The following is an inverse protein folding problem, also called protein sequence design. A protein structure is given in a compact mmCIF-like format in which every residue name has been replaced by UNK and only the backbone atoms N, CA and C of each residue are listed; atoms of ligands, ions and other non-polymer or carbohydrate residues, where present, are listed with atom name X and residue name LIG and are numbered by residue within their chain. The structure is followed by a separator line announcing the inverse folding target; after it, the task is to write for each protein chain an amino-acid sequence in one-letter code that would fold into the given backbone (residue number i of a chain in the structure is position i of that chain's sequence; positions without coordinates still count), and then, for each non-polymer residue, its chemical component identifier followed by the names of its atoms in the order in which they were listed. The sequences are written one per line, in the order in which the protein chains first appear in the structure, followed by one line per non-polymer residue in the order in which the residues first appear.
data_IF_081204102387
#
_entry.id   IF_081204102387
#
_cell.length_a   1.000
_cell.length_b   1.000
_cell.length_c   1.000
_cell.angle_alpha   90.00
_cell.angle_beta   90.00
_cell.angle_gamma   90.00
#
_symmetry.space_group_name_H-M   'P 1'
#
loop_
_entity.id
_entity.type
_entity.pdbx_description
1 polymer ?
#
# COMPACT_ATOMS: atom_id res chain seq x y z
N UNK A 1 41.03 15.64 10.47
CA UNK A 1 40.05 15.65 9.82
C UNK A 1 39.28 14.90 10.05
N UNK A 2 37.85 14.88 11.05
CA UNK A 2 37.35 14.14 11.35
C UNK A 2 36.12 14.79 9.92
N UNK A 3 35.86 13.94 8.75
CA UNK A 3 34.89 14.34 7.49
C UNK A 3 33.62 14.43 8.98
N UNK A 4 32.56 15.50 8.64
CA UNK A 4 31.12 15.27 9.38
C UNK A 4 30.45 13.55 8.33
N UNK A 5 30.15 12.88 8.76
CA UNK A 5 29.44 11.21 8.08
C UNK A 5 28.42 12.27 7.44
N UNK A 6 28.71 12.32 6.20
CA UNK A 6 27.68 12.79 4.76
C UNK A 6 26.40 11.66 4.91
N UNK A 7 25.38 11.46 5.85
CA UNK A 7 24.50 10.89 5.44
C UNK A 7 23.89 10.93 4.53
N UNK A 8 24.02 9.42 3.75
CA UNK A 8 23.25 9.12 2.57
C UNK A 8 21.83 9.57 2.26
N UNK A 9 21.91 10.28 1.38
CA UNK A 9 20.61 10.65 0.45
C UNK A 9 19.65 9.29 1.31
N UNK A 10 18.11 9.40 1.58
CA UNK A 10 17.39 8.23 1.38
C UNK A 10 17.02 8.07 0.03
N UNK A 11 16.95 6.97 -0.65
CA UNK A 11 16.55 6.84 -1.99
C UNK A 11 15.68 7.25 -2.02
N UNK A 12 14.78 7.53 -3.12
CA UNK A 12 13.99 8.37 -3.43
C UNK A 12 12.59 7.22 -3.74
N UNK A 13 13.15 6.07 -4.55
CA UNK A 13 12.56 5.08 -4.50
C UNK A 13 11.77 4.51 -3.04
N UNK A 14 12.38 4.69 -2.02
CA UNK A 14 11.86 4.69 -0.81
C UNK A 14 10.79 5.43 -0.05
N UNK A 15 11.25 6.74 -0.63
CA UNK A 15 10.01 7.18 0.17
C UNK A 15 8.73 7.44 -1.13
N UNK A 16 8.85 7.04 -2.58
CA UNK A 16 7.74 7.15 -3.08
C UNK A 16 7.24 5.97 -3.04
N UNK A 17 7.87 4.49 -2.66
CA UNK A 17 7.19 3.09 -2.00
C UNK A 17 6.02 3.84 -1.00
N UNK A 18 6.82 4.88 0.27
CA UNK A 18 5.75 4.85 1.37
C UNK A 18 4.84 5.74 1.11
N UNK A 19 5.03 6.70 -0.19
CA UNK A 19 3.57 7.36 -0.48
C UNK A 19 2.76 6.73 -1.67
N UNK A 20 3.10 6.01 -2.20
CA UNK A 20 1.97 4.74 -2.25
C UNK A 20 1.11 3.90 -1.73
N UNK A 21 2.18 3.54 -0.69
CA UNK A 21 1.64 2.85 0.16
C UNK A 21 0.38 3.77 1.30
N UNK A 22 0.46 4.99 1.50
CA UNK A 22 -0.41 5.73 2.08
C UNK A 22 -1.57 5.97 1.40
N UNK A 23 -1.33 6.51 0.03
CA UNK A 23 -3.00 6.62 -1.07
C UNK A 23 -3.13 5.23 -0.90
N UNK A 24 -2.61 4.16 -1.44
CA UNK A 24 -3.56 3.12 -1.12
C UNK A 24 -4.23 3.11 -0.05
N UNK A 25 -3.87 2.75 1.40
CA UNK A 25 -4.38 3.10 2.34
C UNK A 25 -5.94 4.25 2.54
N UNK A 26 -5.62 5.09 2.00
CA UNK A 26 -6.63 5.75 1.99
C UNK A 26 -7.90 5.43 0.57
N UNK A 27 -7.46 5.03 0.11
CA UNK A 27 -8.11 4.23 -1.25
C UNK A 27 -9.21 3.13 -0.48
N UNK A 28 -8.32 2.28 0.47
CA UNK A 28 -9.29 1.06 1.16
C UNK A 28 -10.10 2.00 1.91
N UNK A 29 -9.79 3.02 3.01
CA UNK A 29 -10.69 3.33 3.96
C UNK A 29 -11.67 4.09 3.72
N UNK A 30 -11.39 5.09 2.60
CA UNK A 30 -12.28 5.69 1.85
C UNK A 30 -13.66 4.53 1.01
N UNK A 31 -13.13 3.75 0.54
CA UNK A 31 -13.99 2.55 -0.06
C UNK A 31 -15.23 2.72 -0.03
N UNK A 32 -15.44 2.53 1.41
CA UNK A 32 -16.85 2.52 1.83
C UNK A 32 -17.67 3.42 1.73
N UNK A 33 -17.26 4.79 1.41
CA UNK A 33 -18.24 6.11 1.26
C UNK A 33 -18.53 6.09 -0.19
N UNK A 34 -18.01 5.21 -0.90
CA UNK A 34 -18.43 4.93 -2.61
C UNK A 34 -19.15 4.11 -2.74
N UNK A 35 -19.28 3.26 -2.25
CA UNK A 35 -19.89 1.57 -2.97
C UNK A 35 -20.11 0.69 -1.44
N UNK A 36 -21.25 0.24 -1.41
CA UNK A 36 -22.06 -0.76 -0.57
C UNK A 36 -20.61 -1.88 -0.20
N UNK A 37 -19.78 -2.07 -0.12
CA UNK A 37 -18.68 -2.81 -0.02
C UNK A 37 -18.90 -3.18 1.79
N UNK A 38 -19.06 -4.89 1.91
CA UNK A 38 -19.41 -5.15 3.53
C UNK A 38 -17.75 -4.62 3.94
N UNK A 39 -18.41 -4.50 5.90
CA UNK A 39 -17.32 -4.34 6.27
C UNK A 39 -16.03 -4.85 6.20
N UNK A 40 -16.53 -6.61 6.29
CA UNK A 40 -15.15 -7.62 6.77
C UNK A 40 -14.47 -7.46 5.30
N UNK A 41 -14.66 -7.14 3.71
CA UNK A 41 -13.74 -6.96 2.61
C UNK A 41 -13.15 -5.88 3.12
N UNK A 42 -13.26 -4.73 3.46
CA UNK A 42 -12.44 -3.72 3.86
C UNK A 42 -11.68 -4.15 5.10
N UNK A 43 -12.08 -4.46 6.05
CA UNK A 43 -10.57 -5.25 7.40
C UNK A 43 -10.23 -5.89 6.92
N UNK A 44 -10.22 -7.03 6.01
CA UNK A 44 -9.36 -7.80 5.07
C UNK A 44 -8.28 -7.09 4.13
N UNK A 45 -8.61 -5.97 2.93
CA UNK A 45 -7.83 -5.22 2.30
C UNK A 45 -6.99 -4.62 3.48
N UNK A 46 -7.03 -3.89 4.79
CA UNK A 46 -6.17 -3.29 5.44
C UNK A 46 -5.55 -4.41 6.44
N UNK A 47 -5.98 -5.79 6.89
CA UNK A 47 -4.97 -6.46 7.49
C UNK A 47 -3.84 -6.93 6.18
N UNK A 48 -4.41 -6.72 4.86
CA UNK A 48 -3.53 -7.51 3.60
C UNK A 48 -2.43 -6.13 3.55
N UNK A 49 -3.10 -4.87 3.99
CA UNK A 49 -2.21 -3.78 3.72
C UNK A 49 -0.97 -3.51 4.72
N UNK A 50 -1.49 -3.84 5.97
CA UNK A 50 -0.73 -3.72 7.28
C UNK A 50 0.57 -4.69 6.75
N UNK A 51 0.16 -6.00 6.42
CA UNK A 51 1.36 -6.99 5.83
C UNK A 51 2.22 -6.41 4.80
N UNK A 52 1.77 -5.49 3.49
CA UNK A 52 1.94 -5.16 2.77
C UNK A 52 3.25 -3.71 3.54
N UNK A 53 2.87 -2.74 4.43
CA UNK A 53 3.28 -1.90 5.25
C UNK A 53 4.61 -2.76 5.94
N UNK A 54 4.86 -3.38 6.46
CA UNK A 54 5.40 -4.21 7.46
C UNK A 54 6.77 -4.49 6.67
N UNK A 55 6.53 -5.27 5.53
CA UNK A 55 7.23 -5.88 4.39
C UNK A 55 7.86 -4.37 4.12
N UNK A 56 7.10 -2.89 3.68
CA UNK A 56 8.11 -2.21 3.25
C UNK A 56 8.92 -1.29 4.03
N UNK A 57 8.57 -1.36 5.37
CA UNK A 57 9.19 -0.78 6.75
C UNK A 57 10.82 -2.13 6.61
N UNK A 58 10.45 -3.17 6.34
CA UNK A 58 11.87 -4.18 6.43
C UNK A 58 12.66 -4.27 4.84
N UNK A 59 12.21 -3.90 3.85
CA UNK A 59 12.75 -3.53 2.76
C UNK A 59 13.21 -1.85 2.18
N UNK A 60 12.40 -0.92 3.10
CA UNK A 60 12.89 0.25 3.27
C UNK A 60 14.45 0.90 3.16
N UNK A 61 15.14 -0.33 4.25
CA UNK A 61 16.94 -0.35 3.55
C UNK A 61 17.01 -1.15 2.74
N UNK A 62 16.56 -2.48 2.70
CA UNK A 62 17.54 -3.87 2.15
C UNK A 62 17.29 -3.80 0.60
N UNK A 63 15.84 -2.83 0.14
CA UNK A 63 15.52 -2.96 -1.58
C UNK A 63 14.29 -1.78 -2.08
N UNK A 64 14.98 -0.88 -1.66
CA UNK A 64 14.11 0.15 -1.89
C UNK A 64 13.29 0.67 -2.83
N UNK A 65 14.26 -0.11 -4.49
CA UNK A 65 13.57 -0.25 -5.44
C UNK A 65 11.81 -1.06 -5.31
N UNK A 66 11.76 -2.02 -4.46
CA UNK A 66 10.62 -2.82 -4.48
C UNK A 66 9.54 -1.86 -3.93
N UNK A 67 9.62 -1.46 -3.10
CA UNK A 67 8.52 -0.42 -2.48
C UNK A 67 7.38 -0.04 -3.59
N UNK A 68 7.84 0.62 -4.43
CA UNK A 68 6.79 0.88 -5.63
C UNK A 68 6.00 -0.33 -6.22
N UNK A 69 6.59 -0.73 -6.27
CA UNK A 69 5.83 -2.25 -7.05
C UNK A 69 5.04 -2.71 -6.02
N UNK A 70 5.38 -3.02 -4.71
CA UNK A 70 4.82 -3.48 -3.45
C UNK A 70 3.38 -2.52 -3.56
N UNK A 71 3.26 -1.55 -3.50
CA UNK A 71 2.69 -0.42 -3.68
C UNK A 71 1.60 -0.47 -4.34
N UNK A 72 2.09 -0.51 -6.14
CA UNK A 72 1.28 -0.76 -7.30
C UNK A 72 0.22 -2.12 -7.39
N UNK A 73 1.12 -3.61 -6.87
CA UNK A 73 0.67 -4.44 -6.54
C UNK A 73 -0.71 -4.81 -5.57
N UNK A 74 -0.27 -3.99 -4.26
CA UNK A 74 -1.47 -3.37 -3.24
C UNK A 74 -2.54 -2.83 -3.87
N UNK A 75 -2.65 -1.66 -4.99
CA UNK A 75 -3.67 -1.23 -5.35
C UNK A 75 -4.71 -2.11 -6.47
N UNK A 76 -3.37 -3.11 -7.06
CA UNK A 76 -4.78 -3.80 -7.88
C UNK A 76 -5.14 -4.62 -7.02
N UNK A 77 -4.49 -5.24 -5.53
CA UNK A 77 -5.27 -6.46 -5.25
C UNK A 77 -6.53 -5.64 -4.44
N UNK A 78 -6.16 -4.32 -4.22
CA UNK A 78 -8.21 -3.46 -3.95
C UNK A 78 -8.53 -3.33 -5.30
N UNK A 79 -7.70 -2.89 -6.55
CA UNK A 79 -9.09 -3.01 -7.50
C UNK A 79 -9.85 -4.07 -7.83
N UNK A 80 -9.07 -5.28 -8.11
CA UNK A 80 -9.48 -6.34 -7.97
C UNK A 80 -10.43 -6.79 -7.18
N UNK A 81 -10.49 -7.15 -5.73
CA UNK A 81 -11.33 -6.91 -4.73
C UNK A 81 -12.75 -6.57 -4.94
N UNK A 82 -12.68 -5.04 -5.36
CA UNK A 82 -13.84 -4.39 -5.75
C UNK A 82 -14.63 -4.45 -6.45
N UNK A 83 -13.93 -4.75 -7.86
CA UNK A 83 -14.53 -4.99 -9.11
C UNK A 83 -14.96 -6.55 -9.18
N UNK A 84 -14.19 -7.48 -8.28
CA UNK A 84 -14.61 -9.07 -8.10
C UNK A 84 -15.44 -9.21 -7.49
N UNK A 85 -16.40 -8.37 -6.26
CA UNK A 85 -17.13 -8.16 -5.27
C UNK A 85 -18.42 -6.93 -5.69
N UNK A 86 -18.12 -6.38 -6.81
CA UNK A 86 -19.41 -5.90 -7.36
C UNK A 86 -19.98 -6.64 -8.45
N UNK A 87 -18.75 -7.50 -9.00
CA UNK A 87 -19.50 -8.46 -10.14
C UNK A 87 -19.97 -9.81 -9.31
N UNK A 88 -19.61 -9.90 -8.52
CA UNK A 88 -19.85 -11.42 -8.10
C UNK A 88 -20.74 -11.59 -6.61
N UNK A 89 -20.48 -10.85 -5.66
CA UNK A 89 -20.80 -10.30 -4.88
C UNK A 89 -21.72 -9.07 -4.68
N UNK A 90 -22.52 -8.59 -5.75
CA UNK A 90 -23.49 -8.27 -5.78
C UNK A 90 -23.05 -6.91 -5.13
N UNK A 91 -21.91 -6.25 -4.43
CA UNK A 91 -21.56 -4.86 -4.41
C UNK A 91 -21.62 -3.56 -4.92
N UNK A 92 -22.82 -3.65 -4.58
CA UNK A 92 -23.78 -2.08 -5.63
C UNK A 92 -22.25 -0.82 -5.82
#
# INVERSE_FOLDING_TARGET
MTGTPVREAPSPWAIAGMVGMACVLFMIVTTPLVTATPWWAVALLVVAWVGALLVSVAWFVRRPRMLPVLAVAMAVVWFATIVLGARYLTWG
#
